data_IF_273055062143
#
_entry.id   IF_273055062143
#
_cell.length_a   1.000
_cell.length_b   1.000
_cell.length_c   1.000
_cell.angle_alpha   90.00
_cell.angle_beta   90.00
_cell.angle_gamma   90.00
#
_symmetry.space_group_name_H-M   'P 1'
#
loop_
_entity.id
_entity.type
_entity.pdbx_description
1 polymer ?
#
# COMPACT_ATOMS: atom_id res chain seq x y z
N UNK A 1 62.67 -19.46 -15.40
CA UNK A 1 61.35 -18.93 -16.61
C UNK A 1 62.53 -17.83 -17.52
N UNK A 2 62.42 -18.62 -18.70
CA UNK A 2 63.20 -18.31 -20.12
C UNK A 2 62.12 -16.46 -20.08
N UNK A 3 62.61 -15.86 -21.02
CA UNK A 3 62.27 -14.26 -21.08
C UNK A 3 61.01 -14.43 -21.68
N UNK A 4 60.55 -15.42 -22.84
CA UNK A 4 59.47 -15.65 -23.60
C UNK A 4 58.07 -16.08 -22.87
N UNK A 5 58.82 -16.87 -22.00
CA UNK A 5 57.75 -17.72 -20.76
C UNK A 5 57.14 -17.27 -19.93
N UNK A 6 57.77 -15.46 -19.67
CA UNK A 6 57.26 -14.79 -19.02
C UNK A 6 56.49 -13.29 -19.41
N UNK A 7 56.43 -13.36 -21.15
CA UNK A 7 55.39 -12.81 -21.62
C UNK A 7 53.81 -13.57 -21.80
N UNK A 8 54.06 -14.38 -21.70
CA UNK A 8 52.51 -15.56 -21.87
C UNK A 8 52.37 -15.61 -20.39
N UNK A 9 52.77 -15.73 -19.52
CA UNK A 9 52.22 -15.74 -17.80
C UNK A 9 51.97 -14.20 -17.50
N UNK A 10 52.43 -13.03 -17.92
CA UNK A 10 51.82 -11.93 -17.99
C UNK A 10 50.77 -11.87 -18.56
N UNK A 11 50.73 -12.32 -19.37
CA UNK A 11 49.13 -12.34 -20.49
C UNK A 11 48.12 -13.24 -19.85
N UNK A 12 48.28 -13.84 -19.35
CA UNK A 12 47.37 -14.68 -18.41
C UNK A 12 46.99 -14.32 -17.28
N UNK A 13 47.84 -13.57 -16.77
CA UNK A 13 47.81 -13.07 -15.40
C UNK A 13 46.82 -11.41 -16.03
N UNK A 14 46.81 -10.86 -16.95
CA UNK A 14 46.17 -9.92 -17.14
C UNK A 14 44.85 -10.00 -17.52
N UNK A 15 44.39 -11.18 -18.44
CA UNK A 15 43.22 -11.68 -18.51
C UNK A 15 42.52 -12.13 -17.73
N UNK A 16 43.43 -12.83 -16.49
CA UNK A 16 42.71 -13.53 -15.08
C UNK A 16 42.44 -11.77 -14.66
N UNK A 17 42.85 -10.66 -14.74
CA UNK A 17 42.45 -9.71 -13.13
C UNK A 17 41.07 -9.22 -14.74
N UNK A 18 41.68 -8.90 -16.16
CA UNK A 18 40.33 -8.97 -16.68
C UNK A 18 38.59 -8.99 -16.41
N UNK A 19 38.91 -10.21 -16.22
CA UNK A 19 38.24 -11.43 -15.85
C UNK A 19 37.59 -11.17 -14.42
N UNK A 20 38.19 -11.01 -12.88
CA UNK A 20 37.85 -10.23 -11.95
C UNK A 20 37.04 -8.71 -12.09
N UNK A 21 37.49 -7.99 -12.72
CA UNK A 21 37.01 -6.84 -12.68
C UNK A 21 35.78 -6.88 -13.09
N UNK A 22 35.51 -7.93 -14.63
CA UNK A 22 34.13 -7.91 -14.83
C UNK A 22 33.29 -8.76 -13.74
N UNK A 23 33.44 -9.67 -13.82
CA UNK A 23 32.88 -10.66 -12.45
C UNK A 23 32.70 -9.48 -11.45
N UNK A 24 33.34 -8.59 -10.55
CA UNK A 24 33.01 -7.46 -10.09
C UNK A 24 32.26 -7.06 -10.01
N UNK A 25 32.22 -6.06 -11.39
CA UNK A 25 30.71 -5.03 -11.89
C UNK A 25 29.38 -5.98 -12.33
N UNK A 26 29.77 -7.38 -12.75
CA UNK A 26 28.00 -7.96 -12.98
C UNK A 26 27.61 -8.38 -11.38
N UNK A 27 28.70 -8.33 -10.21
CA UNK A 27 27.91 -8.41 -8.97
C UNK A 27 27.46 -7.37 -8.22
N UNK A 28 27.87 -6.03 -8.74
CA UNK A 28 27.66 -4.89 -8.02
C UNK A 28 26.29 -4.11 -9.13
N UNK A 29 25.80 -4.66 -10.59
CA UNK A 29 24.74 -4.80 -11.45
C UNK A 29 23.60 -5.52 -10.57
N UNK A 30 24.29 -6.98 -10.04
CA UNK A 30 23.26 -7.31 -9.80
C UNK A 30 22.73 -7.43 -8.45
N UNK A 31 23.60 -6.59 -7.93
CA UNK A 31 22.99 -6.18 -6.22
C UNK A 31 21.91 -4.97 -6.42
N UNK A 32 22.11 -4.37 -7.58
CA UNK A 32 21.35 -2.86 -7.52
C UNK A 32 20.20 -3.55 -8.20
N UNK A 33 19.97 -4.44 -9.53
CA UNK A 33 19.02 -5.16 -9.27
C UNK A 33 18.05 -5.30 -8.23
N UNK A 34 18.61 -6.32 -7.97
CA UNK A 34 18.30 -7.53 -6.50
C UNK A 34 17.45 -6.09 -5.44
N UNK A 35 18.42 -4.96 -5.51
CA UNK A 35 17.41 -3.58 -4.67
C UNK A 35 16.37 -3.11 -5.63
N UNK A 36 16.41 -2.79 -6.84
CA UNK A 36 15.47 -1.89 -7.35
C UNK A 36 14.05 -3.02 -7.52
N UNK A 37 14.27 -4.26 -7.26
CA UNK A 37 13.13 -5.61 -7.07
C UNK A 37 12.80 -5.04 -6.23
N UNK A 38 13.20 -5.12 -4.83
CA UNK A 38 12.71 -4.86 -3.55
C UNK A 38 12.33 -3.75 -3.28
N UNK A 39 12.58 -2.72 -3.98
CA UNK A 39 12.05 -1.01 -3.81
C UNK A 39 11.02 -1.11 -4.89
N UNK A 40 10.75 -1.55 -6.04
CA UNK A 40 9.75 -2.26 -6.98
C UNK A 40 8.70 -2.83 -6.05
N UNK A 41 8.72 -3.93 -5.44
CA UNK A 41 7.97 -4.38 -4.55
C UNK A 41 7.53 -3.75 -3.43
N UNK A 42 7.77 -3.39 -2.49
CA UNK A 42 7.75 -2.05 -1.81
C UNK A 42 6.81 -1.15 -2.73
N UNK A 43 7.08 -0.48 -3.57
CA UNK A 43 6.05 0.31 -4.02
C UNK A 43 4.65 -0.47 -4.34
N UNK A 44 4.72 -1.76 -4.75
CA UNK A 44 3.49 -2.25 -5.12
C UNK A 44 2.69 -2.71 -3.60
N UNK A 45 3.30 -3.28 -2.49
CA UNK A 45 2.91 -2.90 -1.15
C UNK A 45 2.51 -2.06 -0.78
N UNK A 46 2.87 -0.87 -1.01
CA UNK A 46 2.39 0.74 -0.25
C UNK A 46 1.03 1.22 -1.47
N UNK A 47 1.05 0.53 -2.19
CA UNK A 47 0.26 0.48 -3.37
C UNK A 47 -1.62 -0.46 -2.86
N UNK A 48 -1.13 -1.18 -2.70
CA UNK A 48 -1.87 -2.81 -1.74
C UNK A 48 -2.43 -1.93 -0.88
N UNK A 49 -1.62 -1.32 0.18
CA UNK A 49 -1.91 -1.16 1.12
C UNK A 49 -3.04 -0.04 1.67
N UNK A 50 -2.80 1.25 0.51
CA UNK A 50 -3.54 2.47 0.21
C UNK A 50 -5.09 2.05 -0.03
N UNK A 51 -5.02 1.10 -1.16
CA UNK A 51 -6.35 0.78 -1.77
C UNK A 51 -7.13 0.06 -0.70
N UNK A 52 -6.49 -1.06 -0.08
CA UNK A 52 -7.19 -1.23 1.55
C UNK A 52 -7.66 -0.42 2.54
N UNK A 53 -7.13 0.33 2.54
CA UNK A 53 -7.08 1.26 3.76
C UNK A 53 -8.29 2.45 3.56
N UNK A 54 -8.38 3.23 2.17
CA UNK A 54 -9.19 3.58 1.37
C UNK A 54 -11.00 2.64 1.52
N UNK A 55 -10.85 1.53 1.44
CA UNK A 55 -11.75 0.80 1.40
C UNK A 55 -12.40 0.76 2.53
N UNK A 56 -11.77 0.43 3.71
CA UNK A 56 -11.71 0.35 5.33
C UNK A 56 -11.79 1.79 5.99
N UNK A 57 -11.63 2.81 5.70
CA UNK A 57 -11.99 3.88 5.94
C UNK A 57 -13.31 4.48 5.44
N UNK A 58 -13.60 4.14 4.49
CA UNK A 58 -15.47 4.35 4.41
C UNK A 58 -16.21 3.15 5.03
N UNK A 59 -15.88 2.21 4.96
CA UNK A 59 -16.86 0.90 5.20
C UNK A 59 -16.85 1.12 6.61
N UNK A 60 -15.89 1.27 7.53
CA UNK A 60 -16.01 0.96 9.06
C UNK A 60 -16.38 2.14 9.52
N UNK A 61 -17.13 3.23 9.22
CA UNK A 61 -17.92 4.33 10.12
C UNK A 61 -18.96 4.36 9.17
N UNK A 62 -19.31 3.75 7.96
CA UNK A 62 -20.41 3.42 7.09
C UNK A 62 -21.55 2.09 8.25
N UNK A 63 -20.39 1.41 8.20
CA UNK A 63 -20.71 -0.26 9.36
C UNK A 63 -20.94 0.27 10.85
N UNK A 64 -20.40 0.94 11.71
CA UNK A 64 -20.80 1.53 13.07
C UNK A 64 -22.03 1.93 12.63
N UNK A 65 -22.48 2.72 11.66
CA UNK A 65 -23.54 3.59 11.95
C UNK A 65 -25.01 2.19 11.58
N UNK A 66 -24.62 1.37 10.86
CA UNK A 66 -25.66 0.47 10.06
C UNK A 66 -25.70 -0.63 11.19
N UNK A 67 -24.51 -1.05 11.91
CA UNK A 67 -24.53 -1.92 13.69
C UNK A 67 -25.10 -1.08 14.32
N UNK A 68 -25.22 0.07 14.59
CA UNK A 68 -26.06 1.42 15.60
C UNK A 68 -27.26 0.72 15.47
N UNK A 69 -27.69 1.25 14.11
CA UNK A 69 -28.99 1.38 13.75
C UNK A 69 -29.88 0.06 13.61
N UNK A 70 -28.85 -1.41 13.41
CA UNK A 70 -29.45 -2.62 13.47
C UNK A 70 -29.87 -3.53 14.95
N UNK A 71 -29.08 -2.66 15.83
CA UNK A 71 -29.66 -2.98 17.23
C UNK A 71 -31.16 -3.10 17.76
N UNK A 72 -31.75 -3.82 18.30
CA UNK A 72 -33.04 -4.14 18.73
C UNK A 72 -33.06 -3.59 19.57
N UNK A 73 -33.06 -2.13 19.65
CA UNK A 73 -33.67 -0.92 20.60
C UNK A 73 -35.51 -1.14 21.18
N UNK A 74 -35.62 -1.60 22.05
CA UNK A 74 -36.74 -1.74 22.60
C UNK A 74 -37.95 -0.32 22.93
N UNK A 75 -38.86 -0.53 22.00
CA UNK A 75 -39.45 0.66 21.53
C UNK A 75 -39.82 1.42 23.45
N UNK A 76 -40.07 0.82 24.20
CA UNK A 76 -40.86 0.76 25.79
C UNK A 76 -39.84 1.50 26.42
N UNK A 77 -38.39 1.65 26.26
CA UNK A 77 -37.51 2.42 27.37
C UNK A 77 -37.26 3.72 27.23
N UNK A 78 -37.50 4.15 28.50
CA UNK A 78 -37.03 5.59 28.30
C UNK A 78 -36.15 6.34 27.90
N UNK A 79 -34.83 5.06 27.70
CA UNK A 79 -33.70 6.03 27.02
C UNK A 79 -33.19 5.30 25.76
N UNK A 80 -34.16 4.83 25.03
CA UNK A 80 -34.48 4.45 23.49
C UNK A 80 -34.08 5.69 22.37
N UNK A 81 -33.52 4.95 21.86
CA UNK A 81 -33.22 6.49 20.63
C UNK A 81 -34.36 7.14 20.07
N UNK A 82 -34.38 8.23 20.31
CA UNK A 82 -35.62 9.18 20.32
C UNK A 82 -35.68 9.13 18.41
N UNK A 83 -34.82 9.18 18.18
CA UNK A 83 -35.07 9.09 16.16
C UNK A 83 -35.68 8.24 15.67
N UNK A 84 -36.02 6.65 16.45
CA UNK A 84 -36.65 5.79 15.92
C UNK A 84 -38.39 5.98 15.62
N UNK A 85 -38.90 6.40 16.18
CA UNK A 85 -40.50 7.11 16.01
C UNK A 85 -40.23 8.37 15.28
N UNK A 86 -39.02 9.26 14.94
CA UNK A 86 -39.52 10.38 14.03
C UNK A 86 -39.55 9.66 12.32
N UNK A 87 -40.40 10.07 11.45
CA UNK A 87 -40.69 9.63 10.25
C UNK A 87 -39.64 9.83 9.05
N UNK A 88 -38.61 10.79 9.48
CA UNK A 88 -37.26 11.10 8.65
C UNK A 88 -36.30 10.30 9.56
N UNK A 89 -36.55 9.85 10.65
CA UNK A 89 -35.16 8.95 11.11
C UNK A 89 -34.01 8.29 10.15
N UNK A 90 -35.20 7.22 9.49
CA UNK A 90 -34.27 6.55 8.69
C UNK A 90 -33.85 7.07 7.28
N UNK A 91 -34.51 8.21 6.91
CA UNK A 91 -33.69 9.02 5.77
C UNK A 91 -32.86 10.31 5.82
N UNK A 92 -32.65 10.47 7.58
CA UNK A 92 -31.57 10.92 7.88
C UNK A 92 -30.42 10.42 8.31
N UNK A 93 -30.43 9.21 8.48
CA UNK A 93 -28.86 8.52 8.72
C UNK A 93 -28.78 7.84 7.53
N UNK A 94 -29.44 7.42 6.89
CA UNK A 94 -28.80 7.46 5.12
C UNK A 94 -28.10 8.76 4.74
N UNK A 95 -28.42 9.23 5.09
CA UNK A 95 -27.86 11.11 4.58
C UNK A 95 -26.88 11.30 5.24
N UNK A 96 -26.64 10.66 6.54
CA UNK A 96 -25.40 10.98 7.10
C UNK A 96 -24.25 10.14 6.70
N UNK A 97 -24.69 8.68 6.72
CA UNK A 97 -23.51 8.31 6.06
C UNK A 97 -23.31 7.98 4.20
N UNK A 98 -24.23 8.61 3.42
CA UNK A 98 -23.93 9.58 2.64
C UNK A 98 -22.73 10.47 2.43
N UNK A 99 -23.07 10.95 3.11
CA UNK A 99 -22.88 12.44 3.33
C UNK A 99 -20.81 12.07 4.19
N UNK A 100 -20.78 11.14 4.89
CA UNK A 100 -19.11 10.43 5.63
C UNK A 100 -19.02 9.87 4.75
N UNK A 101 -19.44 8.77 3.55
CA UNK A 101 -18.70 8.40 2.32
C UNK A 101 -18.04 9.68 1.36
N UNK A 102 -19.05 10.87 1.02
CA UNK A 102 -18.51 11.89 -0.11
C UNK A 102 -17.50 12.56 0.96
N UNK A 103 -17.54 13.00 2.17
CA UNK A 103 -16.74 13.68 2.55
C UNK A 103 -15.31 12.72 2.79
N UNK A 104 -14.77 11.82 2.85
CA UNK A 104 -14.08 11.07 2.82
C UNK A 104 -13.77 10.27 1.41
N UNK A 105 -14.24 10.26 0.76
CA UNK A 105 -13.90 10.50 -1.17
C UNK A 105 -13.10 11.85 -1.24
N UNK A 106 -13.75 12.48 -0.89
CA UNK A 106 -13.58 14.15 -1.22
C UNK A 106 -11.89 14.12 -0.22
N UNK A 107 -11.71 14.00 0.56
CA UNK A 107 -10.70 14.31 1.00
C UNK A 107 -9.41 12.82 0.84
N UNK A 108 -9.68 12.26 0.32
CA UNK A 108 -8.52 10.88 -0.19
C UNK A 108 -8.33 11.40 -1.65
N UNK A 109 -9.27 12.07 -2.51
CA UNK A 109 -9.12 12.44 -3.58
C UNK A 109 -8.20 13.64 -3.56
N UNK A 110 -8.51 14.54 -2.88
CA UNK A 110 -7.59 16.01 -2.05
C UNK A 110 -6.25 15.53 -1.76
N UNK A 111 -5.73 14.37 -0.89
CA UNK A 111 -4.67 13.82 -0.69
C UNK A 111 -3.66 13.35 -1.92
N UNK A 112 -4.83 12.76 -2.95
CA UNK A 112 -3.68 12.42 -3.76
C UNK A 112 -3.58 10.84 -4.17
N UNK A 113 -4.27 10.45 -3.23
CA UNK A 113 -4.35 8.96 -2.83
C UNK A 113 -4.68 8.08 -4.03
N UNK A 114 -5.43 8.78 -5.28
CA UNK A 114 -6.05 8.05 -6.72
C UNK A 114 -5.11 8.67 -7.20
N UNK A 115 -3.56 9.18 -7.22
CA UNK A 115 -2.71 8.88 -8.48
C UNK A 115 -1.75 7.69 -7.96
#
# INVERSE_FOLDING_TARGET
VTAETRIYLRDVADHTRQAFDIIESHREIATSVLDMYISLVSQRLNEVMKVLTIIATIFIPLSFVAGLYGMNFNQDSKWNMPELNFTYGYPMALGIMLACAIVMLVYFRRKGWFK
#
